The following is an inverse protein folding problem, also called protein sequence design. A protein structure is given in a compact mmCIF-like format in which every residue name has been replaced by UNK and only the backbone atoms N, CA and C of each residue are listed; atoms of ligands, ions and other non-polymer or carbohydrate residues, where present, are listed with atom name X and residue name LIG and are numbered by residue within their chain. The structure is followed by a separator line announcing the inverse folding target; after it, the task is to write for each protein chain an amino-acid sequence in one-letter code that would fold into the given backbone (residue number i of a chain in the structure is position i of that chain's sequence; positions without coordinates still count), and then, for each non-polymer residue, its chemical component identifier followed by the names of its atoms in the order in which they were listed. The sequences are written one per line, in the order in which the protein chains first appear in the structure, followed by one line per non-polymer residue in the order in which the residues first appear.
data_IF_694466426801
#
_entry.id   IF_694466426801
#
_cell.length_a   1.000
_cell.length_b   1.000
_cell.length_c   1.000
_cell.angle_alpha   90.00
_cell.angle_beta   90.00
_cell.angle_gamma   90.00
#
_symmetry.space_group_name_H-M   'P 1'
#
loop_
_entity.id
_entity.type
_entity.pdbx_description
1 polymer ?
#
# COMPACT_ATOMS: atom_id res chain seq x y z
N UNK A 1 -2.67 5.88 -14.96
CA UNK A 1 -1.97 5.28 -16.26
C UNK A 1 -0.53 5.66 -15.75
N UNK A 2 0.81 5.19 -16.28
CA UNK A 2 2.11 5.19 -15.91
C UNK A 2 2.49 7.18 -16.83
N UNK A 3 2.52 7.61 -16.08
CA UNK A 3 3.08 9.05 -16.84
C UNK A 3 4.14 9.69 -16.54
N UNK A 4 4.82 10.50 -17.07
CA UNK A 4 5.86 11.53 -16.23
C UNK A 4 5.23 12.67 -15.46
N UNK A 5 4.15 13.17 -15.79
CA UNK A 5 2.55 14.24 -14.97
C UNK A 5 2.71 13.33 -13.19
N UNK A 6 2.25 12.03 -13.56
CA UNK A 6 1.86 11.30 -12.44
C UNK A 6 3.11 10.33 -11.51
N UNK A 7 4.06 10.17 -12.26
CA UNK A 7 5.51 10.04 -11.19
C UNK A 7 5.60 11.11 -10.38
N UNK A 8 5.81 12.49 -11.17
CA UNK A 8 6.32 13.59 -10.49
C UNK A 8 5.08 14.02 -9.43
N UNK A 9 3.88 14.04 -9.82
CA UNK A 9 2.70 14.07 -8.74
C UNK A 9 2.44 13.09 -7.42
N UNK A 10 3.04 12.06 -7.53
CA UNK A 10 3.83 10.80 -6.51
C UNK A 10 4.80 11.04 -5.70
N UNK A 11 5.88 11.34 -6.81
CA UNK A 11 6.98 12.15 -5.76
C UNK A 11 7.06 13.06 -4.76
N UNK A 12 6.32 14.04 -5.28
CA UNK A 12 5.93 15.75 -4.45
C UNK A 12 5.25 14.99 -2.83
N UNK A 13 4.39 13.57 -2.81
CA UNK A 13 3.83 13.38 -1.85
C UNK A 13 5.15 12.32 -0.79
N UNK A 14 5.34 11.86 -1.99
CA UNK A 14 6.08 10.67 -0.68
C UNK A 14 7.51 11.28 -0.86
N UNK A 15 8.36 12.26 -1.76
CA UNK A 15 9.37 12.63 -1.90
C UNK A 15 10.38 11.29 -1.79
N UNK A 16 10.02 10.37 -2.47
CA UNK A 16 10.60 9.34 -2.49
C UNK A 16 11.23 8.50 -3.32
N UNK A 17 12.48 8.09 -4.33
CA UNK A 17 12.19 7.69 -5.53
C UNK A 17 11.94 6.05 -5.91
N UNK A 18 12.34 5.63 -4.56
CA UNK A 18 12.02 4.26 -4.55
C UNK A 18 10.82 3.78 -3.90
N UNK A 19 10.09 4.05 -3.52
CA UNK A 19 8.68 4.15 -3.13
C UNK A 19 8.27 4.56 -4.31
N UNK A 20 8.24 5.36 -5.11
CA UNK A 20 7.84 6.03 -6.67
C UNK A 20 8.14 5.25 -7.93
N UNK A 21 9.00 4.21 -7.04
CA UNK A 21 9.28 3.15 -8.47
C UNK A 21 8.69 1.91 -8.56
N UNK A 22 8.30 1.88 -6.69
CA UNK A 22 7.71 0.41 -6.40
C UNK A 22 6.16 0.58 -7.03
N UNK A 23 5.64 2.01 -6.26
CA UNK A 23 4.32 2.28 -6.82
C UNK A 23 3.66 1.84 -8.32
N UNK A 24 4.35 2.26 -9.11
CA UNK A 24 4.51 2.48 -10.33
C UNK A 24 4.63 1.20 -11.17
N UNK A 25 5.81 0.24 -10.65
CA UNK A 25 6.70 -0.77 -11.48
C UNK A 25 6.25 -2.42 -11.12
N UNK A 26 5.39 -2.30 -9.28
CA UNK A 26 4.73 -3.80 -8.60
C UNK A 26 3.47 -3.33 -8.46
N UNK A 27 3.34 -2.02 -7.83
CA UNK A 27 1.42 -1.77 -7.43
C UNK A 27 0.96 -1.69 -8.05
N UNK A 28 1.36 -1.13 -9.09
CA UNK A 28 0.25 -0.47 -10.68
C UNK A 28 -0.03 -1.57 -11.38
N UNK A 29 0.76 -2.48 -11.68
CA UNK A 29 0.65 -3.95 -12.44
C UNK A 29 -0.16 -4.87 -11.89
N UNK A 30 -0.09 -5.07 -10.72
CA UNK A 30 -1.10 -5.76 -9.39
C UNK A 30 -1.99 -5.27 -9.00
N UNK A 31 -2.80 -4.25 -9.45
CA UNK A 31 -3.77 -3.80 -8.87
C UNK A 31 -5.04 -3.30 -9.88
N UNK A 32 -4.29 -3.81 -11.39
CA UNK A 32 -4.76 -3.30 -13.02
C UNK A 32 -6.02 -3.44 -13.02
N UNK A 33 -6.35 -4.79 -12.67
CA UNK A 33 -8.02 -5.41 -12.95
C UNK A 33 -9.01 -4.99 -11.87
N UNK A 34 -8.23 -4.27 -10.91
CA UNK A 34 -9.13 -4.06 -9.50
C UNK A 34 -9.59 -2.54 -9.59
N UNK A 35 -11.07 -2.61 -9.47
CA UNK A 35 -12.04 -0.90 -9.77
C UNK A 35 -11.83 -0.17 -7.91
N UNK A 36 -10.98 -0.28 -7.85
CA UNK A 36 -10.97 0.30 -6.53
C UNK A 36 -11.07 -0.70 -5.00
N UNK A 37 -10.54 -0.02 -3.93
CA UNK A 37 -10.80 -0.85 -2.87
C UNK A 37 -9.16 -1.07 -2.70
N UNK A 38 -8.19 -0.52 -2.39
CA UNK A 38 -7.04 -1.26 -2.54
C UNK A 38 -6.07 -1.34 -1.15
N UNK A 39 -6.70 -0.77 -0.15
CA UNK A 39 -6.40 -0.91 1.50
C UNK A 39 -7.80 -1.36 1.81
N UNK A 40 -6.61 -2.66 3.02
CA UNK A 40 -8.15 -2.97 4.39
C UNK A 40 -7.61 -2.41 5.49
N UNK A 41 -8.34 -2.19 6.72
CA UNK A 41 -7.99 -1.22 8.37
C UNK A 41 -8.60 -2.89 8.92
N UNK A 42 -7.58 -3.44 9.80
CA UNK A 42 -8.05 -4.02 10.93
C UNK A 42 -8.10 -3.45 12.42
N UNK A 43 -8.99 -3.29 13.21
CA UNK A 43 -8.88 -2.77 14.41
C UNK A 43 -8.21 -3.83 15.35
N UNK A 44 -7.04 -2.84 16.13
CA UNK A 44 -6.47 -4.08 16.80
C UNK A 44 -6.54 -3.43 18.32
N UNK A 45 -7.71 -2.72 18.56
CA UNK A 45 -7.70 -2.61 20.12
C UNK A 45 -7.03 -1.59 20.00
N UNK A 46 -7.00 -1.02 21.85
CA UNK A 46 -6.69 0.36 22.16
C UNK A 46 -4.77 0.17 22.38
N UNK A 47 -4.24 1.26 22.31
CA UNK A 47 -2.69 1.06 22.80
C UNK A 47 -2.52 1.34 24.32
N UNK A 48 -2.02 0.22 25.17
CA UNK A 48 -1.72 0.36 27.09
C UNK A 48 -0.71 1.63 26.97
N UNK A 49 -1.34 1.80 27.91
CA UNK A 49 -0.70 3.62 28.74
C UNK A 49 -1.82 4.56 28.09
N UNK A 50 -2.09 5.19 26.96
CA UNK A 50 -2.76 5.66 26.56
C UNK A 50 -4.19 5.86 25.94
N UNK A 51 -4.56 4.68 26.40
CA UNK A 51 -5.51 4.16 25.57
C UNK A 51 -6.15 4.58 23.80
N UNK A 52 -5.37 4.81 22.95
CA UNK A 52 -5.62 5.13 21.90
C UNK A 52 -5.85 4.31 20.80
N UNK A 53 -7.38 4.21 20.19
CA UNK A 53 -7.88 3.08 19.46
C UNK A 53 -6.71 2.93 18.08
N UNK A 54 -6.41 2.34 18.18
CA UNK A 54 -5.32 1.38 16.98
C UNK A 54 -6.30 0.67 15.99
N UNK A 55 -4.89 0.31 14.69
CA UNK A 55 -5.87 -0.16 13.64
C UNK A 55 -4.58 -0.44 12.61
N UNK A 56 -4.59 -1.95 12.16
CA UNK A 56 -3.28 -2.11 11.31
C UNK A 56 -4.06 -1.78 9.69
N UNK A 57 -2.89 -0.92 8.91
CA UNK A 57 -3.38 -1.27 7.50
C UNK A 57 -2.19 -1.62 6.74
N UNK A 58 -3.42 -2.15 5.49
CA UNK A 58 -2.60 -3.37 4.46
C UNK A 58 -2.79 -2.98 3.59
N UNK A 59 -1.62 -3.41 2.38
CA UNK A 59 -2.92 -3.54 0.66
C UNK A 59 -3.24 -4.89 0.67
N UNK A 60 -4.38 -4.82 -0.16
CA UNK A 60 -5.16 -6.11 -0.69
C UNK A 60 -4.58 -6.57 -1.62
N UNK A 61 -5.05 -8.13 -2.08
CA UNK A 61 -4.00 -8.64 -2.80
C UNK A 61 -2.70 -9.18 -3.03
N UNK A 62 -2.37 -9.91 -1.60
CA UNK A 62 -0.58 -10.43 -0.83
C UNK A 62 -0.26 -11.17 -2.40
N UNK A 63 0.97 -10.38 -2.84
CA UNK A 63 1.51 -11.37 -3.88
C UNK A 63 1.75 -12.96 -3.89
N UNK A 64 1.93 -13.49 -4.19
CA UNK A 64 2.21 -14.89 -4.19
C UNK A 64 3.36 -15.51 -3.41
N UNK A 65 4.33 -14.82 -3.69
CA UNK A 65 5.73 -15.10 -2.79
C UNK A 65 5.44 -14.40 -1.63
N UNK A 66 4.44 -13.39 -0.86
CA UNK A 66 3.99 -13.59 0.52
C UNK A 66 3.02 -14.06 1.00
N UNK A 67 2.15 -14.88 0.23
CA UNK A 67 1.49 -16.03 0.64
C UNK A 67 2.36 -17.11 0.80
N UNK A 68 3.26 -17.64 0.53
CA UNK A 68 4.34 -18.90 0.51
C UNK A 68 5.15 -18.79 1.28
N UNK A 69 5.03 -17.70 1.87
CA UNK A 69 6.24 -17.14 3.38
C UNK A 69 5.20 -17.19 4.34
N UNK A 70 3.68 -17.27 4.45
CA UNK A 70 3.01 -16.89 5.68
C UNK A 70 2.68 -18.54 6.06
N UNK A 71 2.45 -19.41 5.32
CA UNK A 71 2.32 -20.94 5.12
C UNK A 71 3.09 -21.43 5.67
#
# INVERSE_FOLDING_TARGET
TDSVANRRLAFARTRDNEIVAKLFNELGPRFASRAGGYTRILKCGFRAGDNAPMAYIELVDRSEKAEAAAE
#
